data_IF_792637819224
#
_entry.id   IF_792637819224
#
_cell.length_a   1.000
_cell.length_b   1.000
_cell.length_c   1.000
_cell.angle_alpha   90.00
_cell.angle_beta   90.00
_cell.angle_gamma   90.00
#
_symmetry.space_group_name_H-M   'P 1'
#
loop_
_entity.id
_entity.type
_entity.pdbx_description
1 polymer ?
#
# COMPACT_ATOMS: atom_id res chain seq x y z
N UNK A 1 20.12 20.88 9.55
CA UNK A 1 19.17 21.48 8.67
C UNK A 1 18.18 20.10 7.79
N UNK A 2 19.63 19.30 7.95
CA UNK A 2 19.00 17.84 7.01
C UNK A 2 18.12 16.50 8.52
N UNK A 3 18.76 16.78 9.36
CA UNK A 3 17.53 15.65 10.68
C UNK A 3 16.75 16.71 10.85
N UNK A 4 16.36 18.06 10.73
CA UNK A 4 14.85 18.84 10.96
C UNK A 4 13.94 18.37 10.02
N UNK A 5 14.49 18.21 8.81
CA UNK A 5 13.84 18.01 8.08
C UNK A 5 13.08 16.25 7.84
N UNK A 6 14.01 15.82 7.96
CA UNK A 6 13.19 14.27 8.67
C UNK A 6 12.51 13.82 9.43
N UNK A 7 13.41 14.79 10.74
CA UNK A 7 11.98 14.40 12.21
C UNK A 7 10.46 15.33 11.58
N UNK A 8 10.38 15.96 11.12
CA UNK A 8 9.28 16.15 10.40
C UNK A 8 8.30 15.12 9.61
N UNK A 9 8.99 14.70 8.38
CA UNK A 9 8.11 13.92 7.69
C UNK A 9 7.49 12.32 8.35
N UNK A 10 7.23 12.04 9.18
CA UNK A 10 6.53 11.34 10.12
C UNK A 10 6.38 11.59 11.43
N UNK A 11 5.01 10.83 12.00
CA UNK A 11 4.72 11.05 13.24
C UNK A 11 4.55 9.63 14.08
N UNK A 12 5.27 9.50 15.10
CA UNK A 12 5.73 8.36 15.55
C UNK A 12 4.17 7.87 16.49
N UNK A 13 3.10 7.08 15.87
CA UNK A 13 2.03 6.51 16.52
C UNK A 13 2.27 5.01 17.01
N UNK A 14 1.91 4.80 18.17
CA UNK A 14 1.84 3.68 18.90
C UNK A 14 3.28 2.81 18.69
N UNK A 15 4.20 3.44 18.56
CA UNK A 15 5.61 3.12 17.91
C UNK A 15 5.69 2.65 16.60
N UNK A 16 5.04 3.39 16.03
CA UNK A 16 5.02 2.87 14.31
C UNK A 16 4.96 4.47 13.63
N UNK A 17 6.25 4.56 12.54
CA UNK A 17 6.20 5.60 11.59
C UNK A 17 4.64 5.83 11.25
N UNK A 18 3.98 6.67 10.80
CA UNK A 18 3.46 7.30 9.85
C UNK A 18 3.84 8.27 9.17
N UNK A 19 3.57 8.67 7.82
CA UNK A 19 3.85 9.58 7.27
C UNK A 19 3.37 11.00 7.31
N UNK A 20 3.67 12.31 7.37
CA UNK A 20 2.67 13.50 7.24
C UNK A 20 2.99 14.62 6.55
N UNK A 21 3.62 13.57 5.46
CA UNK A 21 3.58 14.19 3.70
C UNK A 21 2.22 14.22 3.39
N UNK A 22 2.02 14.93 2.18
CA UNK A 22 0.90 15.06 0.91
C UNK A 22 1.09 13.69 0.96
N UNK A 23 -0.10 13.27 -0.19
CA UNK A 23 0.10 11.82 -1.54
C UNK A 23 0.84 12.74 -2.76
N UNK A 24 0.99 13.93 -2.95
CA UNK A 24 1.91 14.44 -3.96
C UNK A 24 3.21 14.63 -3.16
N UNK A 25 3.30 14.88 -2.01
CA UNK A 25 4.95 14.98 -1.46
C UNK A 25 5.37 13.30 -1.58
N UNK A 26 4.47 12.61 -1.27
CA UNK A 26 4.92 11.01 -1.15
C UNK A 26 5.21 10.60 -2.41
N UNK A 27 4.60 11.02 -3.39
CA UNK A 27 4.59 10.55 -4.65
C UNK A 27 6.22 10.97 -5.05
N UNK A 28 6.04 11.98 -5.13
CA UNK A 28 7.76 13.56 -5.27
C UNK A 28 8.59 12.34 -4.77
N UNK A 29 8.58 11.72 -3.57
CA UNK A 29 9.35 11.40 -2.70
C UNK A 29 9.99 10.02 -3.38
N UNK A 30 9.07 9.23 -3.95
CA UNK A 30 9.06 8.00 -3.74
C UNK A 30 9.77 7.58 -5.08
N UNK A 31 9.46 8.69 -6.07
CA UNK A 31 9.97 8.31 -7.52
C UNK A 31 11.39 9.41 -7.80
N UNK A 32 11.17 10.30 -6.68
CA UNK A 32 12.46 10.70 -6.44
C UNK A 32 13.84 9.65 -5.98
N UNK A 33 13.27 8.72 -4.88
CA UNK A 33 13.97 7.70 -4.97
C UNK A 33 14.27 6.89 -5.66
N UNK A 34 13.41 6.30 -6.49
CA UNK A 34 13.95 5.51 -7.85
C UNK A 34 14.68 6.20 -8.30
N UNK A 35 14.63 6.94 -9.02
CA UNK A 35 15.79 7.86 -9.53
C UNK A 35 17.20 7.95 -9.08
N UNK A 36 17.11 7.55 -7.66
CA UNK A 36 18.86 8.04 -7.06
C UNK A 36 18.96 5.75 -6.59
N UNK A 37 18.44 5.13 -7.22
CA UNK A 37 18.24 3.69 -7.13
C UNK A 37 17.95 3.16 -5.58
N UNK A 38 17.34 4.00 -4.83
CA UNK A 38 17.29 4.13 -3.87
C UNK A 38 15.48 2.65 -3.85
N UNK A 39 15.96 1.81 -2.89
CA UNK A 39 14.25 1.34 -2.67
C UNK A 39 13.44 1.72 -1.42
N UNK A 40 11.84 1.75 -2.12
CA UNK A 40 11.09 2.23 -1.26
C UNK A 40 9.89 1.11 -0.77
N UNK A 41 9.74 0.48 0.39
CA UNK A 41 8.44 -0.03 0.72
C UNK A 41 7.54 0.84 1.44
N UNK A 42 6.51 0.68 0.92
CA UNK A 42 4.69 1.40 1.16
C UNK A 42 3.94 0.30 2.04
N UNK A 43 3.63 0.69 2.96
CA UNK A 43 2.63 -0.06 3.86
C UNK A 43 1.73 1.13 4.06
N UNK A 44 -0.07 0.50 3.85
CA UNK A 44 -1.12 1.35 4.52
C UNK A 44 -1.20 0.84 6.27
N UNK A 45 -1.10 1.99 6.74
CA UNK A 45 -1.51 2.22 8.43
C UNK A 45 -2.57 2.37 8.54
N UNK A 46 -3.64 1.51 9.19
CA UNK A 46 -4.67 1.61 9.32
C UNK A 46 -4.75 1.68 10.56
N UNK A 47 -5.67 1.76 11.59
CA UNK A 47 -6.29 1.67 13.12
C UNK A 47 -6.15 0.53 13.67
N UNK A 48 -6.66 -0.73 13.10
CA UNK A 48 -6.51 -2.07 13.11
C UNK A 48 -5.34 -2.71 13.05
N UNK A 49 -4.71 -2.29 12.30
CA UNK A 49 -2.93 -2.60 12.57
C UNK A 49 -2.22 -1.96 13.88
N UNK A 50 -2.63 -0.58 13.59
CA UNK A 50 -1.92 0.25 14.85
C UNK A 50 -2.49 -0.13 16.23
N UNK A 51 -3.78 -1.07 16.75
CA UNK A 51 -3.94 -1.41 17.31
C UNK A 51 -3.37 -3.22 17.78
N UNK A 52 -3.42 -3.17 16.61
CA UNK A 52 -2.85 -5.06 16.83
C UNK A 52 -0.98 -4.73 16.92
N UNK A 53 -0.42 -4.10 16.47
CA UNK A 53 1.37 -3.87 17.18
C UNK A 53 1.77 -3.50 18.26
N UNK A 54 0.56 -3.02 18.78
CA UNK A 54 0.50 -2.39 20.09
C UNK A 54 0.46 -4.15 21.30
N UNK A 55 0.12 -5.26 20.68
CA UNK A 55 0.43 -6.65 21.04
C UNK A 55 1.06 -7.61 20.58
N UNK A 56 1.21 -7.30 19.40
CA UNK A 56 2.30 -7.88 18.62
C UNK A 56 3.47 -7.09 17.95
N UNK A 57 4.51 -7.38 18.91
CA UNK A 57 5.87 -6.94 18.88
C UNK A 57 6.25 -7.10 17.14
N UNK A 58 6.10 -8.31 16.84
CA UNK A 58 6.65 -8.87 15.46
C UNK A 58 5.96 -8.12 14.42
N UNK A 59 4.72 -8.04 14.65
CA UNK A 59 4.13 -7.08 13.02
C UNK A 59 4.72 -5.23 13.46
N UNK A 60 4.71 -5.25 14.67
CA UNK A 60 5.40 -4.03 15.12
C UNK A 60 6.13 -3.47 14.28
N UNK A 61 7.81 -5.11 14.44
CA UNK A 61 8.85 -4.37 13.76
C UNK A 61 8.65 -4.71 12.59
N UNK A 62 7.60 -5.60 11.77
CA UNK A 62 7.29 -5.50 10.12
C UNK A 62 6.77 -4.11 9.83
N UNK A 63 6.20 -3.03 10.72
CA UNK A 63 5.73 -1.99 9.40
C UNK A 63 6.83 -0.91 9.62
N UNK A 64 7.86 -1.09 10.66
CA UNK A 64 8.49 -0.19 10.99
C UNK A 64 9.61 -0.47 10.41
N UNK A 65 9.98 -1.44 9.06
CA UNK A 65 10.60 -1.81 8.31
C UNK A 65 10.17 -0.88 7.15
N UNK A 66 8.75 -0.73 7.02
CA UNK A 66 8.49 0.30 5.91
C UNK A 66 9.31 1.34 5.63
N UNK A 67 9.92 1.62 4.14
CA UNK A 67 10.68 2.97 4.21
C UNK A 67 9.50 4.30 4.46
N UNK A 68 7.77 4.18 4.48
CA UNK A 68 6.95 4.98 3.93
C UNK A 68 5.66 3.55 4.73
N UNK A 69 4.90 4.54 5.96
CA UNK A 69 3.77 4.26 6.56
C UNK A 69 2.66 5.34 5.66
N UNK A 70 1.94 5.09 5.20
CA UNK A 70 0.66 5.93 4.79
C UNK A 70 -0.33 5.56 5.54
N UNK A 71 -0.63 6.86 6.36
CA UNK A 71 -2.27 6.92 6.80
C UNK A 71 -3.54 6.78 6.26
N UNK A 72 -3.36 5.31 6.11
CA UNK A 72 -5.20 4.96 5.89
C UNK A 72 -6.14 4.90 6.77
N UNK A 73 -7.02 5.47 6.66
CA UNK A 73 -8.17 5.38 7.56
C UNK A 73 -8.45 6.45 8.37
N UNK A 74 -9.69 7.40 8.48
CA UNK A 74 -10.07 8.51 9.32
C UNK A 74 -9.25 8.18 10.75
N UNK A 75 -9.75 7.41 11.38
CA UNK A 75 -9.15 6.84 12.21
C UNK A 75 -7.97 7.18 13.16
N UNK A 76 -6.72 7.48 12.39
CA UNK A 76 -5.49 7.69 11.89
C UNK A 76 -5.42 9.38 12.08
N UNK A 77 -6.35 10.07 11.27
CA UNK A 77 -5.52 11.17 11.40
C UNK A 77 -6.36 11.73 12.45
N UNK A 78 -7.67 11.48 13.20
CA UNK A 78 -8.39 11.54 14.20
C UNK A 78 -7.27 11.53 15.41
N UNK A 79 -6.37 10.51 15.56
CA UNK A 79 -5.26 10.16 16.80
C UNK A 79 -4.41 11.39 16.52
N UNK A 80 -3.61 11.66 15.28
CA UNK A 80 -3.01 12.38 15.31
C UNK A 80 -2.94 13.63 15.67
N UNK A 81 -4.80 14.47 15.26
CA UNK A 81 -5.26 15.37 15.62
C UNK A 81 -5.43 15.32 17.24
N UNK A 82 -5.38 14.63 17.66
CA UNK A 82 -5.94 14.49 19.14
C UNK A 82 -4.62 14.29 19.90
N UNK A 83 -3.74 14.18 19.45
CA UNK A 83 -2.14 13.88 20.00
C UNK A 83 -1.33 15.69 19.41
N UNK A 84 -1.73 16.46 18.71
CA UNK A 84 -1.08 17.75 18.66
C UNK A 84 -0.64 17.34 17.24
N UNK A 85 -0.53 16.11 16.54
CA UNK A 85 0.00 15.74 15.56
C UNK A 85 -0.53 16.33 14.13
N UNK A 86 0.73 16.02 13.01
CA UNK A 86 0.86 16.89 11.74
C UNK A 86 0.37 15.95 10.68
N UNK A 87 -0.33 14.98 10.86
CA UNK A 87 -0.78 14.19 9.53
C UNK A 87 -1.98 15.02 8.88
N UNK A 88 -1.41 15.82 7.11
CA UNK A 88 -2.21 16.33 6.77
C UNK A 88 -3.45 15.69 6.15
N UNK A 89 -3.42 14.44 5.46
CA UNK A 89 -4.64 14.03 4.77
C UNK A 89 -4.49 12.62 4.85
N UNK A 90 -5.61 11.55 4.56
CA UNK A 90 -5.83 10.01 4.48
C UNK A 90 -5.03 10.20 3.38
N UNK A 91 -4.41 8.94 3.16
CA UNK A 91 -3.67 8.36 1.92
C UNK A 91 -3.97 6.95 2.11
N UNK A 92 -5.18 6.18 1.39
CA UNK A 92 -5.43 5.09 1.31
C UNK A 92 -4.61 4.02 0.51
N UNK A 93 -4.62 2.59 0.91
CA UNK A 93 -3.29 1.95 0.26
C UNK A 93 -4.38 2.09 -1.58
N UNK A 94 -5.41 1.48 -1.70
CA UNK A 94 -6.41 1.92 -3.26
C UNK A 94 -5.59 3.29 -4.02
N UNK A 95 -5.94 4.40 -3.27
CA UNK A 95 -5.29 5.61 -3.78
C UNK A 95 -4.07 5.82 -4.20
N UNK A 96 -2.94 5.20 -3.44
CA UNK A 96 -1.38 5.05 -2.96
C UNK A 96 -0.95 4.24 -4.40
N UNK A 97 -2.00 2.85 -4.85
CA UNK A 97 -1.51 2.27 -5.95
C UNK A 97 -2.24 3.16 -7.23
N UNK A 98 -3.08 3.49 -7.08
CA UNK A 98 -3.73 4.07 -8.20
C UNK A 98 -2.83 5.60 -8.46
N UNK A 99 -2.21 6.12 -7.28
CA UNK A 99 -1.55 7.34 -8.04
C UNK A 99 -0.17 6.61 -8.26
N UNK A 100 0.56 5.84 -7.89
CA UNK A 100 1.33 5.66 -8.43
C UNK A 100 1.76 4.57 -10.10
N UNK A 101 0.26 3.99 -10.21
CA UNK A 101 0.55 3.62 -11.74
C UNK A 101 0.29 4.62 -12.25
N UNK A 102 -0.70 5.86 -12.09
CA UNK A 102 -1.00 7.47 -13.38
C UNK A 102 0.42 7.95 -12.81
N UNK A 103 1.07 8.01 -12.21
CA UNK A 103 2.24 8.80 -12.18
C UNK A 103 3.59 8.10 -12.88
N UNK A 104 3.47 6.77 -12.91
CA UNK A 104 5.20 5.74 -13.57
C UNK A 104 5.22 5.96 -14.80
N UNK A 105 4.61 6.64 -15.54
CA UNK A 105 4.83 7.05 -17.03
C UNK A 105 5.25 8.04 -17.18
N UNK A 106 5.65 9.19 -15.88
CA UNK A 106 6.05 10.20 -16.23
C UNK A 106 7.64 10.08 -15.62
N UNK A 107 8.27 8.62 -15.07
CA UNK A 107 9.32 8.79 -14.76
C UNK A 107 9.79 6.89 -15.41
N UNK A 108 9.46 6.79 -16.53
CA UNK A 108 9.75 6.21 -17.39
C UNK A 108 9.50 4.67 -16.72
N UNK A 109 8.71 4.59 -15.67
CA UNK A 109 8.53 3.22 -14.63
C UNK A 109 7.64 2.14 -15.01
N UNK A 110 7.97 0.87 -14.92
CA UNK A 110 6.72 0.10 -15.19
C UNK A 110 6.70 -0.54 -13.96
N UNK A 111 5.16 -0.96 -14.17
CA UNK A 111 5.05 -1.66 -13.10
C UNK A 111 4.48 -3.06 -13.13
N UNK A 112 4.45 -4.01 -12.03
CA UNK A 112 3.83 -5.80 -11.91
C UNK A 112 2.88 -5.56 -10.72
N UNK A 113 2.08 -6.36 -11.06
CA UNK A 113 0.87 -6.75 -10.07
C UNK A 113 1.46 -8.48 -9.46
N UNK A 114 1.42 -9.05 -8.61
CA UNK A 114 1.83 -10.14 -7.59
C UNK A 114 0.58 -10.22 -7.22
N UNK A 115 -0.33 -11.40 -7.21
CA UNK A 115 -1.04 -11.64 -5.59
C UNK A 115 -2.59 -11.78 -6.64
N UNK A 116 -3.68 -11.91 -5.49
CA UNK A 116 -5.02 -12.04 -5.55
C UNK A 116 -5.31 -13.66 -6.89
N UNK A 117 -6.61 -14.12 -6.85
CA UNK A 117 -7.09 -15.25 -7.56
C UNK A 117 -6.47 -15.08 -9.02
N UNK A 118 -6.38 -16.51 -9.72
CA UNK A 118 -5.76 -16.41 -11.21
C UNK A 118 -6.99 -15.11 -11.63
N UNK A 119 -6.21 -14.62 -12.97
CA UNK A 119 -7.08 -13.80 -13.20
C UNK A 119 -7.33 -12.29 -13.24
N UNK A 120 -7.29 -12.23 -11.53
CA UNK A 120 -7.37 -10.74 -11.09
C UNK A 120 -6.35 -8.99 -11.58
N UNK A 121 -5.60 -10.36 -10.97
CA UNK A 121 -4.07 -9.23 -11.54
C UNK A 121 -4.09 -8.63 -12.80
N UNK A 122 -4.27 -9.69 -13.77
CA UNK A 122 -3.87 -9.25 -15.35
C UNK A 122 -5.61 -8.18 -15.67
N UNK A 123 -6.78 -8.55 -15.13
CA UNK A 123 -7.71 -7.57 -15.46
C UNK A 123 -7.83 -6.62 -14.70
N UNK A 124 -7.48 -6.42 -12.86
CA UNK A 124 -7.00 -4.92 -12.89
C UNK A 124 -5.69 -4.47 -13.47
N UNK A 125 -4.49 -5.07 -13.78
CA UNK A 125 -3.83 -4.11 -14.84
C UNK A 125 -4.36 -3.69 -16.53
N UNK A 126 -5.10 -4.52 -16.94
CA UNK A 126 -6.04 -4.30 -18.35
C UNK A 126 -6.65 -3.14 -18.22
N UNK A 127 -8.39 -2.68 -16.77
CA UNK A 127 -8.37 -1.81 -16.16
C UNK A 127 -7.83 -0.53 -16.33
N UNK A 128 -6.70 -0.72 -15.18
CA UNK A 128 -5.42 0.50 -14.74
C UNK A 128 -5.04 1.13 -16.39
N UNK A 129 -4.74 0.56 -17.21
CA UNK A 129 -3.95 0.84 -18.83
C UNK A 129 -5.23 1.22 -19.51
N UNK A 130 -6.16 1.02 -19.29
CA UNK A 130 -7.13 1.88 -20.30
C UNK A 130 -7.59 3.25 -19.56
N UNK A 131 -7.37 3.25 -18.31
CA UNK A 131 -7.68 4.78 -17.60
C UNK A 131 -6.28 5.53 -18.01
N UNK A 132 -5.14 4.94 -17.79
CA UNK A 132 -3.81 5.22 -18.00
C UNK A 132 -3.01 4.63 -19.11
N UNK A 133 -3.23 4.92 -20.20
CA UNK A 133 -3.07 4.47 -21.63
C UNK A 133 -1.59 4.28 -21.64
N UNK A 134 -1.00 5.54 -21.13
CA UNK A 134 0.78 5.52 -21.00
C UNK A 134 1.60 4.45 -19.84
N UNK A 135 0.76 4.38 -19.07
CA UNK A 135 1.24 2.85 -18.13
C UNK A 135 1.78 2.05 -18.37
N UNK A 136 2.85 1.41 -18.61
CA UNK A 136 3.47 0.23 -18.72
C UNK A 136 3.01 -0.55 -17.79
N UNK A 137 2.59 -1.77 -18.15
CA UNK A 137 2.23 -2.94 -17.39
C UNK A 137 3.65 -4.25 -17.89
N UNK A 138 4.91 -4.32 -16.77
CA UNK A 138 5.92 -5.32 -17.07
C UNK A 138 5.26 -6.56 -17.29
N UNK A 139 4.69 -6.86 -16.11
CA UNK A 139 3.50 -8.60 -16.09
C UNK A 139 2.56 -8.54 -15.13
N UNK A 140 2.08 -9.73 -14.56
CA UNK A 140 1.02 -9.92 -13.74
C UNK A 140 1.71 -11.52 -13.26
N UNK A 141 1.19 -11.85 -11.93
CA UNK A 141 1.10 -13.35 -11.77
C UNK A 141 -0.08 -12.87 -10.31
N UNK A 142 -0.95 -14.65 -10.69
CA UNK A 142 -1.65 -14.72 -9.37
C UNK A 142 -0.79 -15.19 -7.92
N UNK A 143 -1.53 -14.92 -7.48
CA UNK A 143 -0.87 -15.69 -5.61
C UNK A 143 -1.28 -16.77 -5.20
N UNK A 144 -1.31 -17.55 -6.65
CA UNK A 144 -1.56 -19.58 -5.94
C UNK A 144 -0.64 -20.48 -6.45
N UNK A 145 0.65 -19.31 -7.45
CA UNK A 145 2.24 -19.66 -8.18
C UNK A 145 2.85 -20.13 -6.32
N UNK A 146 3.27 -21.36 -5.87
CA UNK A 146 3.81 -21.50 -5.06
C UNK A 146 4.97 -21.82 -4.82
N UNK A 147 5.68 -22.04 -5.70
CA UNK A 147 7.67 -21.60 -6.15
C UNK A 147 8.15 -20.50 -6.22
N UNK A 148 8.28 -19.90 -5.04
CA UNK A 148 8.83 -18.54 -4.74
C UNK A 148 10.19 -18.53 -5.55
N UNK A 149 10.99 -19.38 -5.82
CA UNK A 149 12.19 -18.82 -6.89
C UNK A 149 11.19 -18.41 -8.32
N UNK A 150 10.63 -19.05 -8.78
CA UNK A 150 9.67 -19.19 -9.90
C UNK A 150 8.87 -17.58 -10.23
N UNK A 151 8.69 -17.37 -8.53
CA UNK A 151 8.12 -15.88 -8.64
C UNK A 151 8.80 -14.36 -8.62
N UNK A 152 10.00 -15.10 -8.14
CA UNK A 152 11.04 -14.18 -8.35
C UNK A 152 11.91 -13.57 -9.61
N UNK A 153 12.24 -15.19 -9.95
CA UNK A 153 13.08 -15.23 -11.60
C UNK A 153 11.47 -14.21 -12.75
N UNK A 154 10.46 -14.52 -12.42
CA UNK A 154 9.33 -14.19 -13.18
C UNK A 154 9.42 -12.32 -12.82
N UNK A 155 9.35 -12.07 -11.69
CA UNK A 155 9.26 -10.51 -11.66
C UNK A 155 10.81 -9.68 -11.88
N UNK A 156 11.78 -10.71 -11.64
CA UNK A 156 13.46 -9.68 -12.13
C UNK A 156 12.97 -9.89 -13.74
N UNK A 157 12.84 -10.62 -14.38
CA UNK A 157 13.19 -10.99 -16.07
C UNK A 157 12.02 -10.06 -16.74
N UNK A 158 11.03 -9.46 -15.85
CA UNK A 158 10.18 -8.84 -16.28
C UNK A 158 10.44 -7.11 -16.59
N UNK A 159 11.96 -6.60 -15.50
CA UNK A 159 12.13 -5.47 -15.70
C UNK A 159 11.74 -4.53 -15.27
N UNK A 160 10.11 -4.78 -14.36
CA UNK A 160 9.34 -4.08 -13.40
C UNK A 160 10.51 -3.13 -12.42
N UNK A 161 9.65 -1.56 -12.31
CA UNK A 161 10.81 -1.17 -11.16
C UNK A 161 9.58 -0.80 -10.24
N UNK A 162 8.44 -0.98 -10.07
CA UNK A 162 6.91 -1.10 -9.33
C UNK A 162 6.29 -1.90 -9.08
N UNK A 163 6.90 -2.57 -7.78
CA UNK A 163 5.89 -4.06 -7.56
C UNK A 163 4.42 -3.72 -6.37
N UNK A 164 3.53 -4.14 -7.12
CA UNK A 164 2.32 -4.06 -6.45
C UNK A 164 1.98 -5.83 -5.74
N UNK A 165 1.78 -6.11 -4.50
CA UNK A 165 1.77 -7.27 -3.55
C UNK A 165 0.14 -7.74 -3.28
N UNK A 166 -0.41 -8.74 -3.62
CA UNK A 166 -1.95 -8.42 -3.14
C UNK A 166 -1.92 -10.19 -2.72
N UNK A 167 -1.30 -10.27 -1.74
CA UNK A 167 -1.70 -11.31 -0.86
C UNK A 167 -2.00 -11.82 0.78
N UNK A 168 -2.48 -10.25 1.32
CA UNK A 168 -2.79 -9.51 2.47
C UNK A 168 -2.28 -9.73 3.46
N UNK A 169 -2.47 -9.48 4.49
CA UNK A 169 -1.36 -8.88 6.14
C UNK A 169 -1.83 -9.79 6.61
N UNK A 170 -0.41 -10.28 6.93
CA UNK A 170 0.71 -9.76 6.99
C UNK A 170 1.96 -10.38 5.96
N UNK A 171 1.11 -11.79 5.44
CA UNK A 171 1.93 -12.11 3.93
C UNK A 171 2.57 -11.55 3.10
N UNK A 172 1.51 -10.22 2.67
CA UNK A 172 2.36 -9.84 1.75
C UNK A 172 3.57 -8.90 1.96
N UNK A 173 3.61 -8.42 3.31
CA UNK A 173 4.89 -7.71 3.94
C UNK A 173 5.80 -8.59 4.27
N UNK A 174 5.63 -9.86 4.44
CA UNK A 174 6.82 -10.64 4.79
C UNK A 174 7.23 -10.90 3.65
N UNK A 175 6.68 -11.44 2.39
CA UNK A 175 6.72 -11.32 1.15
C UNK A 175 7.78 -10.15 0.90
N UNK A 176 7.55 -9.26 1.19
CA UNK A 176 8.09 -7.90 0.48
C UNK A 176 9.54 -8.09 1.25
N UNK A 177 9.80 -8.28 2.62
CA UNK A 177 10.78 -7.99 3.23
C UNK A 177 11.59 -9.33 3.17
N UNK A 178 11.00 -10.87 2.75
CA UNK A 178 12.32 -10.98 2.57
C UNK A 178 13.16 -11.65 1.54
N UNK A 179 11.94 -10.84 0.21
CA UNK A 179 12.28 -10.82 -0.93
C UNK A 179 13.45 -9.40 -1.54
N UNK A 180 12.83 -8.64 -1.10
CA UNK A 180 13.65 -6.95 -1.67
C UNK A 180 14.62 -6.88 -1.89
N UNK A 181 15.20 -7.77 -1.20
CA UNK A 181 16.98 -7.72 -1.88
C UNK A 181 17.15 -8.49 -2.87
N UNK A 182 16.42 -9.31 -3.29
CA UNK A 182 16.86 -10.33 -4.13
C UNK A 182 16.16 -9.91 -5.58
N UNK A 183 15.24 -8.94 -5.90
CA UNK A 183 13.74 -8.44 -6.44
C UNK A 183 15.04 -7.15 -6.88
N UNK A 184 15.48 -7.04 -8.32
CA UNK A 184 15.36 -5.68 -9.17
C UNK A 184 14.28 -4.41 -8.92
N UNK A 185 13.65 -4.92 -8.56
CA UNK A 185 12.45 -3.87 -7.98
C UNK A 185 12.98 -2.70 -7.01
N UNK A 186 12.36 -1.30 -7.14
CA UNK A 186 12.40 -0.36 -6.42
C UNK A 186 11.30 0.03 -5.71
N UNK A 187 9.98 0.06 -6.33
CA UNK A 187 9.03 0.54 -5.44
C UNK A 187 8.30 -0.68 -4.92
N UNK A 188 8.12 -0.97 -3.72
CA UNK A 188 7.06 -2.07 -3.65
C UNK A 188 6.13 -1.57 -2.51
N UNK A 189 4.66 -2.13 -2.61
CA UNK A 189 3.69 -1.63 -1.96
C UNK A 189 2.81 -3.15 -1.86
N UNK A 190 2.27 -3.13 -0.14
CA UNK A 190 1.47 -4.26 -0.32
C UNK A 190 0.17 -3.47 -0.32
N UNK A 191 -0.54 -4.47 -1.08
CA UNK A 191 -2.21 -3.00 -1.60
C UNK A 191 -3.11 -4.29 -1.19
N UNK A 192 -2.79 -5.72 -0.62
CA UNK A 192 -4.11 -6.16 0.48
C UNK A 192 -5.38 -6.58 -1.23
N UNK A 193 -6.37 -6.41 -0.87
CA UNK A 193 -7.71 -6.63 -1.84
C UNK A 193 -7.71 -5.96 -3.34
N UNK A 194 -7.27 -4.73 -3.43
CA UNK A 194 -6.59 -3.60 -4.14
C UNK A 194 -6.73 -3.87 -5.49
N UNK A 195 -6.44 -5.23 -5.68
CA UNK A 195 -6.74 -5.93 -7.27
C UNK A 195 -8.11 -6.49 -7.32
N UNK A 196 -9.11 -6.58 -6.56
CA UNK A 196 -10.39 -6.72 -6.50
C UNK A 196 -11.11 -5.47 -7.02
N UNK A 197 -10.60 -4.25 -6.30
CA UNK A 197 -11.00 -3.44 -6.61
C UNK A 197 -10.68 -2.73 -8.50
N UNK A 198 -9.83 -2.79 -8.67
CA UNK A 198 -9.93 -2.42 -9.66
C UNK A 198 -9.85 -3.55 -10.74
N UNK A 199 -10.18 -4.49 -10.64
CA UNK A 199 -10.46 -5.35 -11.73
C UNK A 199 -12.35 -5.87 -11.46
N UNK A 200 -12.75 -4.76 -10.73
CA UNK A 200 -14.67 -4.76 -11.25
C UNK A 200 -15.12 -5.84 -10.09
N UNK A 201 -14.37 -7.01 -9.38
CA UNK A 201 -14.94 -7.86 -8.33
C UNK A 201 -15.56 -7.35 -7.33
N UNK A 202 -15.11 -5.97 -6.62
CA UNK A 202 -15.48 -5.38 -5.90
C UNK A 202 -15.21 -4.12 -5.57
N UNK A 203 -16.86 -3.62 -5.85
CA UNK A 203 -17.50 -2.02 -6.09
C UNK A 203 -16.79 -1.21 -4.96
N UNK A 204 -16.04 -0.31 -5.09
CA UNK A 204 -15.63 0.66 -4.37
C UNK A 204 -16.30 1.79 -3.53
N UNK A 205 -16.41 2.06 -2.37
CA UNK A 205 -17.29 2.81 -1.61
C UNK A 205 -17.91 4.23 -2.63
N UNK A 206 -19.15 4.60 -2.86
CA UNK A 206 -19.15 5.71 -3.54
C UNK A 206 -18.44 7.29 -3.04
N UNK A 207 -18.19 7.55 -3.80
CA UNK A 207 -17.41 9.10 -3.60
C UNK A 207 -17.61 9.69 -2.44
N UNK A 208 -18.89 9.97 -2.29
CA UNK A 208 -19.59 10.54 -1.02
C UNK A 208 -19.11 9.80 0.35
N UNK A 209 -19.11 8.67 0.67
CA UNK A 209 -18.47 8.05 1.67
C UNK A 209 -16.82 7.63 1.83
N UNK A 210 -15.84 8.19 1.10
CA UNK A 210 -14.72 8.21 0.32
C UNK A 210 -14.42 9.39 0.89
N UNK A 211 -15.12 10.61 0.69
CA UNK A 211 -14.69 11.95 1.36
C UNK A 211 -15.10 11.94 2.66
N UNK A 212 -16.02 11.42 2.84
CA UNK A 212 -16.17 11.44 4.73
C UNK A 212 -15.32 10.37 5.39
N UNK A 213 -14.61 10.33 4.97
CA UNK A 213 -13.71 8.52 5.68
C UNK A 213 -14.49 7.95 5.82
N UNK A 214 -15.89 7.90 5.63
CA UNK A 214 -16.64 6.49 5.74
C UNK A 214 -16.78 5.14 4.83
N UNK A 215 -15.94 5.00 3.90
CA UNK A 215 -15.48 3.96 3.59
C UNK A 215 -15.64 2.44 3.99
N UNK A 216 -14.94 2.45 5.69
CA UNK A 216 -14.95 1.17 6.95
C UNK A 216 -16.42 1.13 6.47
N UNK A 217 -17.45 2.00 6.66
CA UNK A 217 -18.55 1.58 7.26
C UNK A 217 -19.28 1.57 6.31
N UNK A 218 -19.40 1.93 5.10
CA UNK A 218 -19.88 1.44 3.48
C UNK A 218 -19.23 0.19 3.29
N UNK A 219 -18.46 -1.01 3.36
CA UNK A 219 -17.99 -1.93 3.27
C UNK A 219 -18.63 -3.18 4.53
N UNK A 220 -18.05 -2.54 5.64
CA UNK A 220 -19.42 -3.01 6.89
C UNK A 220 -20.35 -3.21 6.68
N UNK A 221 -21.38 -2.37 5.47
CA UNK A 221 -22.89 -2.34 5.37
C UNK A 221 -23.21 -3.44 4.16
N UNK A 222 -22.38 -3.90 3.59
CA UNK A 222 -21.93 -4.65 2.13
C UNK A 222 -21.34 -6.78 2.79
N UNK A 223 -20.67 -6.29 4.03
CA UNK A 223 -20.26 -7.16 4.88
C UNK A 223 -20.46 -7.50 5.89
N UNK A 224 -21.32 -7.92 6.20
CA UNK A 224 -21.52 -8.05 7.87
C UNK A 224 -20.78 -8.57 8.88
N UNK A 225 -20.48 -9.95 7.67
CA UNK A 225 -19.51 -10.53 8.45
C UNK A 225 -18.21 -10.15 9.18
N UNK A 226 -17.49 -8.90 8.55
CA UNK A 226 -16.53 -7.79 9.33
C UNK A 226 -16.75 -7.57 10.72
N UNK A 227 -18.26 -7.27 10.68
CA UNK A 227 -18.36 -6.79 12.60
C UNK A 227 -17.39 -8.00 13.48
N UNK A 228 -17.22 -8.65 13.06
CA UNK A 228 -16.62 -9.76 13.91
C UNK A 228 -15.08 -9.35 14.05
N UNK A 229 -14.76 -8.80 13.42
CA UNK A 229 -13.01 -8.27 13.22
C UNK A 229 -13.03 -7.07 13.68
N UNK A 230 -13.85 -6.16 13.86
CA UNK A 230 -14.28 -4.36 14.26
C UNK A 230 -13.86 -4.92 15.47
N UNK A 231 -15.08 -5.43 16.42
CA UNK A 231 -15.32 -6.18 17.79
C UNK A 231 -13.94 -6.40 18.43
N UNK A 232 -12.65 -6.60 17.91
CA UNK A 232 -11.56 -7.17 18.31
C UNK A 232 -10.96 -5.93 18.64
N UNK A 233 -11.24 -4.64 17.95
CA UNK A 233 -10.96 -3.43 18.21
C UNK A 233 -10.92 -3.24 20.03
N UNK A 234 -10.14 -2.78 20.77
CA UNK A 234 -10.40 -2.50 22.42
C UNK A 234 -11.58 -1.09 21.89
N UNK A 235 -12.20 -0.74 22.99
CA UNK A 235 -12.64 0.20 23.74
C UNK A 235 -12.10 1.11 24.16
#
# INVERSE_FOLDING_TARGET
RLNDKVIHMYERMFGVNVTTESSEETIGRIFSRLQNDEKSFIVAINPEKLMKSRRDPELQAILNKATIGIPDGVGVLIASKLKGGNIKERITGVDMMELLCKESSNYNASVFLYGAKPGVAKKAADNLQQTYPSMKVAGTLDGYVKDEEEILKTINDSGADVLFVALGSPTQENFIIRNMDKLNVSVFQGVGGSFDVFSGNIERAPLFFRKLGLEWFYRLLKEPSRWKRQLELPK
#
